data_IF_081514252588
#
_entry.id   IF_081514252588
#
_cell.length_a   1.000
_cell.length_b   1.000
_cell.length_c   1.000
_cell.angle_alpha   90.00
_cell.angle_beta   90.00
_cell.angle_gamma   90.00
#
_symmetry.space_group_name_H-M   'P 1'
#
loop_
_entity.id
_entity.type
_entity.pdbx_description
1 polymer ?
#
# COMPACT_ATOMS: atom_id res chain seq x y z
N UNK A 1 -9.27 -31.27 44.02
CA UNK A 1 -8.98 -30.48 43.15
C UNK A 1 -9.22 -30.47 41.97
N UNK A 2 -10.24 -29.62 41.29
CA UNK A 2 -10.86 -29.90 39.78
C UNK A 2 -10.22 -28.38 39.39
N UNK A 3 -9.52 -28.79 37.94
CA UNK A 3 -9.19 -28.04 37.10
C UNK A 3 -10.04 -27.46 36.28
N UNK A 4 -10.34 -26.15 36.88
CA UNK A 4 -10.96 -24.92 35.52
C UNK A 4 -10.16 -25.10 34.26
N UNK A 5 -10.72 -25.73 33.66
CA UNK A 5 -10.39 -25.65 31.87
C UNK A 5 -11.30 -23.79 31.76
N UNK A 6 -10.14 -23.33 31.16
CA UNK A 6 -9.78 -22.10 30.54
C UNK A 6 -10.42 -22.49 29.24
N UNK A 7 -11.83 -22.71 29.25
CA UNK A 7 -12.65 -22.24 27.42
C UNK A 7 -12.33 -21.10 27.14
N UNK A 8 -11.23 -21.03 26.52
CA UNK A 8 -10.50 -20.38 25.48
C UNK A 8 -11.84 -20.42 24.13
N UNK A 9 -13.22 -19.52 24.22
CA UNK A 9 -13.48 -19.28 23.26
C UNK A 9 -12.78 -18.66 22.03
N UNK A 10 -12.36 -19.43 20.72
CA UNK A 10 -12.29 -19.35 19.62
C UNK A 10 -13.76 -18.34 19.90
N UNK A 11 -13.11 -17.52 19.31
CA UNK A 11 -14.02 -16.01 18.76
C UNK A 11 -13.88 -16.42 17.23
N UNK A 12 -13.98 -16.81 16.66
CA UNK A 12 -13.78 -17.17 15.13
C UNK A 12 -14.62 -15.82 14.53
N UNK A 13 -13.95 -14.97 14.63
CA UNK A 13 -14.50 -13.33 13.92
C UNK A 13 -14.37 -13.76 12.60
N UNK A 14 -15.97 -14.22 11.85
CA UNK A 14 -16.16 -14.16 10.51
C UNK A 14 -15.80 -12.60 9.72
N UNK A 15 -15.40 -13.31 8.61
CA UNK A 15 -15.42 -11.91 7.71
C UNK A 15 -16.70 -11.97 7.80
N UNK A 16 -17.05 -10.22 7.50
CA UNK A 16 -18.93 -9.58 7.35
C UNK A 16 -19.32 -10.52 5.70
N UNK A 17 -19.88 -11.20 5.97
CA UNK A 17 -21.14 -12.30 5.18
C UNK A 17 -21.22 -11.14 3.73
N UNK A 18 -21.22 -10.08 3.58
CA UNK A 18 -21.47 -9.14 2.19
C UNK A 18 -19.47 -9.15 1.71
N UNK A 19 -18.61 -8.48 2.61
CA UNK A 19 -17.67 -9.19 1.73
C UNK A 19 -17.06 -10.16 1.26
N UNK A 20 -17.57 -11.20 2.00
CA UNK A 20 -17.24 -12.77 1.78
C UNK A 20 -17.70 -12.68 0.24
N UNK A 21 -18.78 -12.02 0.01
CA UNK A 21 -19.92 -12.42 -0.77
C UNK A 21 -19.17 -12.08 -2.64
N UNK A 22 -18.26 -10.66 -2.13
CA UNK A 22 -17.84 -9.97 -2.93
C UNK A 22 -16.52 -10.76 -3.50
N UNK A 23 -15.99 -11.08 -2.55
CA UNK A 23 -14.82 -12.15 -2.93
C UNK A 23 -14.87 -13.42 -3.78
N UNK A 24 -16.22 -13.86 -4.15
CA UNK A 24 -16.77 -14.96 -4.47
C UNK A 24 -17.03 -14.77 -5.87
N UNK A 25 -16.94 -13.23 -6.33
CA UNK A 25 -17.01 -12.86 -7.38
C UNK A 25 -16.47 -12.14 -8.01
N UNK A 26 -14.96 -12.40 -7.51
CA UNK A 26 -13.81 -11.71 -8.06
C UNK A 26 -13.17 -10.16 -7.21
N UNK A 27 -13.90 -10.17 -6.44
CA UNK A 27 -13.43 -8.49 -5.78
C UNK A 27 -12.79 -8.46 -5.28
N UNK A 28 -11.72 -7.90 -4.38
CA UNK A 28 -10.74 -8.06 -3.60
C UNK A 28 -11.06 -6.13 -3.24
N UNK A 29 -11.26 -6.03 -1.83
CA UNK A 29 -11.85 -5.13 -0.70
C UNK A 29 -10.30 -4.68 -0.52
N UNK A 30 -10.09 -3.25 -0.77
CA UNK A 30 -9.12 -2.31 -0.64
C UNK A 30 -9.17 -1.26 0.34
N UNK A 31 -8.39 -1.56 1.49
CA UNK A 31 -8.02 0.13 2.07
C UNK A 31 -7.34 1.04 1.84
N UNK A 32 -7.93 2.51 1.03
CA UNK A 32 -7.10 3.54 0.74
C UNK A 32 -6.56 4.46 1.82
N UNK A 33 -6.20 4.13 2.62
CA UNK A 33 -5.69 4.89 4.02
C UNK A 33 -4.54 3.77 4.27
N UNK A 34 -3.51 4.90 4.72
CA UNK A 34 -2.50 4.13 5.66
C UNK A 34 -1.85 5.12 6.81
N UNK A 35 -1.72 4.96 7.81
CA UNK A 35 -0.63 6.06 9.03
C UNK A 35 -0.15 4.94 9.89
N UNK A 36 0.67 5.50 10.37
CA UNK A 36 1.26 5.32 11.68
C UNK A 36 0.24 5.09 12.95
N UNK A 37 -0.30 5.85 13.00
CA UNK A 37 -2.09 5.64 14.13
C UNK A 37 -2.72 4.40 13.61
N UNK A 38 -3.06 4.46 12.22
CA UNK A 38 -3.57 2.71 11.87
C UNK A 38 -3.14 1.49 12.16
N UNK A 39 -1.95 1.71 11.85
CA UNK A 39 -0.91 0.52 12.10
C UNK A 39 -1.12 0.13 13.93
N UNK A 40 -0.40 1.37 14.34
CA UNK A 40 -0.26 1.03 15.47
C UNK A 40 -1.57 0.92 16.71
N UNK A 41 -2.73 1.36 16.49
CA UNK A 41 -4.16 1.18 16.92
C UNK A 41 -4.44 -0.19 16.72
N UNK A 42 -4.10 -1.38 16.17
CA UNK A 42 -4.94 -2.13 15.15
C UNK A 42 -5.18 -2.13 14.47
N UNK A 43 -5.90 -1.02 14.00
CA UNK A 43 -7.11 -1.14 13.38
C UNK A 43 -7.03 -1.44 12.40
N UNK A 44 -6.20 -1.64 11.14
CA UNK A 44 -5.23 -2.43 10.26
C UNK A 44 -5.40 -3.66 10.30
N UNK A 45 -5.43 -4.54 11.25
CA UNK A 45 -6.02 -6.03 11.57
C UNK A 45 -7.12 -6.03 11.83
N UNK A 46 -7.89 -5.04 12.00
CA UNK A 46 -9.11 -5.41 12.28
C UNK A 46 -9.93 -5.10 11.14
N UNK A 47 -9.64 -4.31 10.15
CA UNK A 47 -9.55 -4.16 8.50
C UNK A 47 -9.57 -5.50 8.19
N UNK A 48 -8.47 -6.30 8.23
CA UNK A 48 -7.89 -7.14 7.80
C UNK A 48 -8.91 -8.30 8.14
N UNK A 49 -9.06 -8.95 9.36
CA UNK A 49 -9.79 -9.89 9.87
C UNK A 49 -10.78 -10.05 10.23
N UNK A 50 -11.95 -8.55 10.90
CA UNK A 50 -13.24 -8.81 10.60
C UNK A 50 -14.29 -8.23 9.21
N UNK A 51 -13.12 -7.25 8.80
CA UNK A 51 -13.84 -6.23 7.25
C UNK A 51 -13.49 -6.89 5.97
N UNK A 52 -12.29 -8.15 6.38
CA UNK A 52 -11.56 -8.43 4.97
C UNK A 52 -10.92 -8.14 3.90
N UNK A 53 -10.59 -7.05 4.21
CA UNK A 53 -9.56 -6.13 3.80
C UNK A 53 -8.33 -6.85 3.16
N UNK A 54 -8.12 -6.77 1.75
CA UNK A 54 -6.86 -8.04 1.14
C UNK A 54 -5.84 -6.95 0.38
N UNK A 55 -6.07 -5.64 0.35
CA UNK A 55 -5.07 -4.69 -0.11
C UNK A 55 -5.07 -3.67 0.72
N UNK A 56 -3.98 -2.65 0.33
CA UNK A 56 -3.71 -1.69 0.89
C UNK A 56 -3.38 -0.91 -0.41
N UNK A 57 -3.65 0.27 -0.42
CA UNK A 57 -3.32 1.54 -1.44
C UNK A 57 -2.77 3.03 -0.34
N UNK A 58 -1.63 3.47 -0.99
CA UNK A 58 -1.35 5.29 -0.24
C UNK A 58 -2.18 5.87 -1.39
N UNK A 59 -1.87 7.15 -0.63
CA UNK A 59 -2.31 8.39 -1.32
C UNK A 59 -1.24 9.66 -0.81
N UNK A 60 -0.78 10.39 -1.84
CA UNK A 60 0.36 11.24 -1.09
C UNK A 60 0.04 12.29 -0.26
N UNK A 61 -2.13 12.63 -0.40
CA UNK A 61 -2.37 13.47 0.68
C UNK A 61 -3.22 13.28 1.68
N UNK A 62 -3.38 11.95 1.86
CA UNK A 62 -3.19 11.08 2.77
C UNK A 62 -2.42 11.24 3.81
N UNK A 63 -1.35 10.95 3.12
CA UNK A 63 -0.05 11.20 4.11
C UNK A 63 0.63 12.71 4.94
N UNK A 64 0.17 13.18 3.45
CA UNK A 64 0.43 14.45 4.39
C UNK A 64 -0.47 15.13 5.29
N UNK A 65 -1.81 14.54 5.02
CA UNK A 65 -2.68 15.59 6.44
C UNK A 65 -2.42 13.88 7.45
N UNK A 66 -2.56 12.98 7.71
CA UNK A 66 -1.62 12.41 8.59
C UNK A 66 -0.36 12.72 9.29
N UNK A 67 0.73 12.81 8.93
CA UNK A 67 2.13 13.49 9.10
C UNK A 67 1.36 15.27 9.93
N UNK A 68 0.80 15.57 9.16
CA UNK A 68 0.81 17.12 9.86
C UNK A 68 -0.38 17.21 11.17
N UNK A 69 -1.61 16.15 11.28
CA UNK A 69 -2.31 16.16 12.48
C UNK A 69 -2.00 14.79 13.48
N UNK A 70 -0.96 14.33 13.13
CA UNK A 70 -0.73 13.21 14.04
C UNK A 70 0.68 13.50 14.87
N UNK A 71 1.03 13.14 15.93
CA UNK A 71 2.21 13.38 16.73
C UNK A 71 3.30 12.06 16.80
N UNK A 72 2.74 11.36 16.19
CA UNK A 72 2.88 9.94 16.15
C UNK A 72 4.46 10.21 15.66
N UNK A 73 4.52 10.71 14.60
CA UNK A 73 5.76 11.10 13.66
C UNK A 73 6.52 12.13 13.96
N UNK A 74 6.33 12.98 15.01
CA UNK A 74 7.37 13.46 15.49
C UNK A 74 8.54 13.08 15.40
N UNK A 75 8.77 11.95 16.33
CA UNK A 75 10.24 11.46 16.90
C UNK A 75 10.94 11.30 16.01
N UNK A 76 10.26 10.53 14.50
CA UNK A 76 10.73 10.27 13.09
C UNK A 76 11.38 11.37 12.51
N UNK A 77 10.51 12.49 11.91
CA UNK A 77 10.69 13.92 11.46
C UNK A 77 12.02 14.44 12.18
N UNK A 78 12.17 14.08 13.58
CA UNK A 78 13.26 14.73 14.63
C UNK A 78 14.82 14.00 14.40
N UNK A 79 14.62 12.51 14.02
CA UNK A 79 15.60 11.98 13.67
C UNK A 79 15.59 12.48 12.36
N UNK A 80 14.90 12.34 11.55
CA UNK A 80 15.34 12.61 9.58
C UNK A 80 15.82 13.88 10.05
N UNK A 81 15.68 15.02 10.99
CA UNK A 81 16.14 16.28 10.51
C UNK A 81 17.59 16.00 11.16
N UNK A 82 17.81 15.60 12.21
CA UNK A 82 19.16 15.23 12.47
C UNK A 82 20.20 14.72 11.79
N UNK A 83 19.65 14.26 11.15
CA UNK A 83 20.71 13.54 9.54
C UNK A 83 20.67 14.25 8.50
N UNK A 84 20.28 15.32 8.59
CA UNK A 84 20.05 16.13 7.62
C UNK A 84 19.36 16.31 6.06
N UNK A 85 18.02 15.21 6.42
CA UNK A 85 16.98 15.20 5.16
C UNK A 85 16.50 16.14 5.03
N UNK A 86 16.19 16.72 3.81
CA UNK A 86 15.13 17.90 3.23
C UNK A 86 13.74 16.85 3.77
N UNK A 87 12.86 18.31 3.78
CA UNK A 87 11.16 17.61 4.26
C UNK A 87 10.62 16.83 3.00
N UNK A 88 11.11 16.70 1.64
CA UNK A 88 10.83 15.59 1.00
C UNK A 88 10.99 14.25 1.47
N UNK A 89 12.46 14.00 1.50
CA UNK A 89 13.37 12.76 1.80
C UNK A 89 12.64 12.59 3.18
N UNK A 90 12.33 13.53 4.55
CA UNK A 90 11.88 12.78 5.71
C UNK A 90 10.47 12.01 5.76
N UNK A 91 9.75 12.85 4.73
CA UNK A 91 8.43 12.43 4.62
C UNK A 91 7.89 11.04 3.37
N UNK A 92 9.21 10.96 2.02
CA UNK A 92 9.40 9.51 1.90
C UNK A 92 9.32 8.40 2.78
N UNK A 93 10.24 9.04 3.69
CA UNK A 93 11.10 7.88 4.80
C UNK A 93 10.13 7.27 5.63
N UNK A 94 9.29 8.52 5.95
CA UNK A 94 7.88 7.97 6.73
C UNK A 94 6.93 6.93 6.38
N UNK A 95 6.76 7.44 5.10
CA UNK A 95 5.51 6.83 4.14
C UNK A 95 5.79 5.66 3.80
N UNK A 96 7.50 5.15 3.59
CA UNK A 96 8.53 4.06 3.47
C UNK A 96 7.87 2.61 4.47
N UNK A 97 8.63 3.40 5.44
CA UNK A 97 7.81 2.82 6.72
C UNK A 97 6.71 1.88 7.30
N UNK A 98 5.59 3.11 7.01
CA UNK A 98 4.40 2.50 7.16
C UNK A 98 4.05 1.80 5.64
N UNK A 99 4.40 1.59 5.19
CA UNK A 99 4.44 0.60 3.78
C UNK A 99 5.24 -0.11 4.17
N UNK A 100 6.22 -0.42 4.72
CA UNK A 100 6.87 -1.80 4.92
C UNK A 100 5.64 -2.31 6.01
N UNK A 101 6.00 -1.62 6.82
CA UNK A 101 4.62 -2.52 7.87
C UNK A 101 3.46 -3.47 7.44
N UNK A 102 3.01 -2.28 6.01
CA UNK A 102 1.33 -2.66 5.96
C UNK A 102 2.39 -3.75 4.76
N UNK A 103 2.93 -3.77 4.24
CA UNK A 103 3.02 -5.07 3.31
C UNK A 103 4.02 -6.40 4.44
N UNK A 104 4.05 -6.13 5.34
CA UNK A 104 4.65 -7.29 6.16
C UNK A 104 3.63 -7.81 7.46
N UNK A 105 2.35 -6.85 7.57
CA UNK A 105 0.68 -7.27 8.24
C UNK A 105 0.03 -8.74 6.99
N UNK A 106 0.21 -7.68 5.28
CA UNK A 106 -0.75 -8.55 4.45
C UNK A 106 0.21 -9.67 3.56
N UNK A 107 1.00 -9.65 4.05
CA UNK A 107 2.36 -10.81 3.48
C UNK A 107 1.34 -12.19 3.60
N UNK A 108 1.05 -12.82 4.79
CA UNK A 108 0.30 -14.14 4.85
C UNK A 108 -0.72 -14.27 3.88
N UNK A 109 -1.73 -13.09 3.61
CA UNK A 109 -2.46 -13.36 2.65
C UNK A 109 -2.16 -13.06 1.33
N UNK A 110 -1.01 -12.84 1.07
CA UNK A 110 -0.74 -13.03 -0.40
C UNK A 110 0.14 -14.13 -0.89
N UNK A 111 0.80 -14.54 0.09
CA UNK A 111 1.22 -16.29 -0.08
C UNK A 111 0.22 -17.15 0.04
N UNK A 112 -1.04 -16.98 0.95
CA UNK A 112 -2.04 -18.24 0.80
C UNK A 112 -2.96 -17.85 -0.12
N UNK A 113 -3.00 -16.76 -1.57
CA UNK A 113 -3.99 -16.02 -2.06
C UNK A 113 -2.82 -16.66 -3.64
N UNK A 114 -1.82 -17.27 -3.81
CA UNK A 114 -0.59 -17.12 -4.63
C UNK A 114 -0.59 -15.83 -5.42
N UNK A 115 -0.22 -14.72 -4.58
CA UNK A 115 0.19 -13.99 -4.92
C UNK A 115 -1.21 -12.58 -5.34
N UNK A 116 -2.60 -13.33 -5.24
CA UNK A 116 -3.39 -12.53 -6.06
C UNK A 116 -3.56 -11.42 -5.20
N UNK A 117 -4.20 -11.46 -3.76
CA UNK A 117 -4.74 -10.38 -2.68
C UNK A 117 -3.02 -9.87 -2.12
N UNK A 118 -3.40 -9.62 -0.88
CA UNK A 118 -2.63 -9.66 -0.02
C UNK A 118 -1.25 -8.12 -0.15
N UNK A 119 -1.56 -7.23 -1.16
CA UNK A 119 -0.95 -6.71 -1.39
C UNK A 119 -0.96 -4.77 -1.18
N UNK A 120 -0.15 -4.38 -1.46
CA UNK A 120 0.41 -2.78 -0.93
C UNK A 120 0.71 -2.15 -1.93
N UNK A 121 0.22 -0.84 -2.08
CA UNK A 121 0.38 0.07 -3.26
C UNK A 121 0.91 1.38 -2.49
N UNK A 122 2.34 1.34 -3.43
CA UNK A 122 2.76 3.11 -2.47
C UNK A 122 2.88 3.65 -4.01
N UNK A 123 2.53 5.28 -4.07
CA UNK A 123 2.55 5.68 -5.10
C UNK A 123 4.20 6.48 -5.55
N UNK A 124 4.30 6.94 -6.56
CA UNK A 124 5.29 8.17 -7.32
C UNK A 124 4.94 9.22 -6.84
N UNK A 125 5.86 10.29 -6.47
CA UNK A 125 5.79 11.40 -6.66
C UNK A 125 4.86 12.18 -7.76
N UNK A 126 3.57 13.01 -7.45
CA UNK A 126 2.89 13.18 -8.35
C UNK A 126 3.19 14.55 -9.03
N UNK A 127 4.57 14.67 -8.70
CA UNK A 127 5.43 15.97 -9.25
C UNK A 127 6.37 15.30 -10.55
N UNK A 128 6.16 14.06 -10.73
CA UNK A 128 6.49 13.20 -11.29
C UNK A 128 5.42 12.87 -12.52
N UNK A 129 4.21 13.13 -12.54
CA UNK A 129 3.03 12.39 -13.22
C UNK A 129 3.25 12.77 -14.35
N UNK A 130 4.35 14.29 -15.42
CA UNK A 130 4.10 13.92 -16.79
C UNK A 130 5.51 14.09 -17.53
N UNK A 131 6.23 13.37 -16.64
CA UNK A 131 8.23 12.61 -16.51
C UNK A 131 8.21 11.59 -16.97
N UNK A 132 8.27 10.99 -17.39
CA UNK A 132 8.72 9.32 -18.03
C UNK A 132 10.08 9.39 -16.45
N UNK A 133 10.76 9.95 -17.24
CA UNK A 133 12.39 9.90 -16.69
C UNK A 133 12.35 9.93 -14.66
N UNK A 134 11.72 10.25 -14.49
CA UNK A 134 11.94 10.74 -13.10
C UNK A 134 10.53 9.92 -12.78
N UNK A 135 9.82 9.31 -12.85
CA UNK A 135 8.94 8.52 -12.37
C UNK A 135 9.66 7.35 -12.57
N UNK A 136 10.35 6.73 -13.47
CA UNK A 136 10.87 5.12 -13.43
C UNK A 136 11.67 5.57 -12.57
N UNK A 137 13.02 6.40 -12.33
CA UNK A 137 13.79 6.16 -11.35
C UNK A 137 13.72 6.47 -9.82
N UNK A 138 12.26 6.61 -9.96
CA UNK A 138 11.71 6.68 -8.31
C UNK A 138 11.47 5.27 -7.91
N UNK A 139 10.59 5.23 -8.90
CA UNK A 139 9.26 3.70 -9.17
C UNK A 139 10.68 2.75 -8.89
N UNK A 140 11.81 2.13 -9.40
CA UNK A 140 12.71 1.60 -9.03
C UNK A 140 13.59 1.86 -7.70
N UNK A 141 13.69 3.33 -7.06
CA UNK A 141 14.42 3.40 -5.73
C UNK A 141 13.44 2.68 -4.68
N UNK A 142 12.24 2.79 -4.50
CA UNK A 142 10.98 2.74 -3.97
C UNK A 142 10.73 0.91 -4.42
N UNK A 143 11.29 0.65 -5.37
CA UNK A 143 10.74 -1.07 -5.16
C UNK A 143 12.18 -1.96 -4.04
N UNK A 144 13.51 -1.22 -4.61
CA UNK A 144 14.68 -1.69 -4.21
C UNK A 144 15.09 -1.23 -2.76
N UNK A 145 14.11 -0.38 -2.37
CA UNK A 145 14.27 0.10 -0.70
C UNK A 145 13.36 -0.92 -0.16
N UNK A 146 11.61 -1.01 -0.08
CA UNK A 146 10.94 -1.73 0.43
C UNK A 146 11.29 -3.35 0.07
N UNK A 147 11.77 -4.17 -1.23
CA UNK A 147 11.68 -5.01 -1.68
C UNK A 147 10.37 -5.87 -0.84
N UNK A 148 9.80 -6.01 -1.06
CA UNK A 148 8.24 -7.02 -0.68
C UNK A 148 7.63 -7.55 -2.18
N UNK A 149 7.58 -8.96 -1.75
CA UNK A 149 7.03 -9.37 -2.83
C UNK A 149 5.62 -8.94 -3.57
N UNK A 150 5.10 -8.62 -2.40
CA UNK A 150 3.30 -7.75 -2.06
C UNK A 150 4.13 -6.59 -2.38
N UNK A 151 4.50 -6.09 -2.49
CA UNK A 151 4.79 -4.51 -3.42
C UNK A 151 3.83 -3.99 -4.48
N UNK A 152 3.35 -3.30 -5.36
CA UNK A 152 2.46 -2.77 -5.86
C UNK A 152 3.50 -0.83 -6.05
N UNK A 153 4.27 -0.75 -7.34
CA UNK A 153 4.67 1.17 -7.26
C UNK A 153 3.49 1.28 -8.19
N UNK A 154 2.85 2.21 -7.61
CA UNK A 154 1.08 3.44 -8.11
C UNK A 154 2.14 4.11 -8.66
N UNK A 155 1.46 3.98 -10.40
CA UNK A 155 1.89 5.10 -11.22
C UNK A 155 0.13 5.86 -12.04
N UNK A 156 0.41 6.95 -12.05
CA UNK A 156 -0.51 7.92 -13.07
C UNK A 156 -0.80 7.23 -14.41
N UNK A 157 -1.59 7.13 -15.10
CA UNK A 157 -2.22 6.22 -16.64
C UNK A 157 -2.18 8.02 -17.28
N UNK A 158 -0.98 8.62 -17.36
CA UNK A 158 -0.67 10.05 -18.05
C UNK A 158 0.18 9.31 -19.26
N UNK A 159 0.03 9.89 -20.36
CA UNK A 159 1.06 9.89 -21.44
C UNK A 159 2.35 9.07 -20.88
N UNK A 160 3.08 9.94 -19.98
CA UNK A 160 4.47 9.58 -19.87
C UNK A 160 4.33 8.94 -18.67
N UNK A 161 3.42 8.60 -17.58
CA UNK A 161 3.18 7.61 -16.92
C UNK A 161 2.93 6.22 -17.74
N UNK A 162 2.53 6.39 -18.64
CA UNK A 162 1.87 4.66 -19.62
C UNK A 162 3.20 4.54 -19.97
N UNK A 163 4.03 5.10 -20.65
CA UNK A 163 5.45 5.14 -20.92
C UNK A 163 6.09 4.25 -19.87
N UNK A 164 6.26 4.90 -18.98
CA UNK A 164 7.15 4.79 -17.06
C UNK A 164 6.51 3.31 -16.68
N UNK A 165 5.38 3.13 -16.87
CA UNK A 165 4.40 1.62 -17.36
C UNK A 165 5.17 0.13 -18.01
N UNK A 166 5.09 0.79 -19.01
CA UNK A 166 5.39 -0.38 -20.27
C UNK A 166 6.90 -0.55 -19.67
N UNK A 167 8.04 0.41 -18.91
CA UNK A 167 9.35 0.39 -18.71
C UNK A 167 9.55 -0.64 -16.91
N UNK A 168 8.36 -0.23 -16.59
CA UNK A 168 8.94 -0.84 -14.95
C UNK A 168 8.08 -2.38 -15.11
N UNK A 169 7.04 -2.63 -15.79
CA UNK A 169 6.60 -3.84 -16.18
C UNK A 169 7.59 -4.82 -16.70
N UNK A 170 8.37 -4.55 -17.90
CA UNK A 170 9.12 -5.05 -18.56
C UNK A 170 10.43 -5.30 -17.64
N UNK A 171 10.52 -5.06 -16.42
CA UNK A 171 11.47 -4.97 -15.96
C UNK A 171 11.55 -5.84 -14.49
N UNK A 172 10.54 -6.12 -14.62
CA UNK A 172 9.54 -7.09 -13.69
C UNK A 172 9.02 -6.63 -12.16
N UNK A 173 9.04 -5.11 -12.53
CA UNK A 173 8.55 -4.12 -11.08
C UNK A 173 7.19 -4.36 -11.24
N UNK A 174 6.33 -4.81 -10.25
CA UNK A 174 4.60 -4.58 -10.14
C UNK A 174 4.34 -3.34 -9.77
N UNK A 175 2.86 -3.07 -11.31
CA UNK A 175 2.70 -1.76 -10.88
C UNK A 175 1.40 -1.87 -10.70
N UNK A 176 0.37 -0.92 -9.96
CA UNK A 176 -0.64 -0.48 -9.85
C UNK A 176 -1.29 0.75 -10.82
N UNK A 177 -1.91 1.00 -11.86
CA UNK A 177 -2.14 1.88 -12.49
C UNK A 177 -3.19 2.47 -12.36
N UNK A 178 -3.31 4.26 -11.61
CA UNK A 178 -4.55 4.64 -11.02
C UNK A 178 -4.55 5.73 -12.37
N UNK A 179 -5.48 6.53 -11.93
CA UNK A 179 -6.14 7.65 -12.64
C UNK A 179 -6.84 7.47 -14.09
N UNK A 180 -7.22 6.15 -14.64
CA UNK A 180 -7.86 5.15 -15.56
C UNK A 180 -9.34 6.01 -15.59
N UNK A 181 -9.86 6.75 -16.37
CA UNK A 181 -10.94 7.32 -16.32
C UNK A 181 -11.50 7.83 -17.56
N UNK A 182 -10.84 6.74 -18.86
CA UNK A 182 -12.05 6.49 -20.07
C UNK A 182 -11.28 5.37 -20.26
N UNK A 183 -12.13 4.65 -21.53
CA UNK A 183 -11.93 3.18 -22.02
C UNK A 183 -10.43 3.16 -23.19
N UNK A 184 -10.16 4.54 -23.79
CA UNK A 184 -9.09 4.55 -24.47
C UNK A 184 -7.65 4.86 -23.76
N UNK A 185 -7.88 5.33 -22.21
CA UNK A 185 -6.64 5.59 -21.29
C UNK A 185 -6.66 3.72 -20.73
N UNK A 186 -7.49 3.13 -20.69
CA UNK A 186 -6.87 2.09 -20.25
C UNK A 186 -6.70 0.89 -21.10
N UNK A 187 -7.15 1.45 -22.39
CA UNK A 187 -6.84 0.29 -23.26
C UNK A 187 -5.57 0.51 -23.92
N UNK A 188 -5.18 1.81 -23.41
CA UNK A 188 -3.04 2.47 -23.73
C UNK A 188 -2.34 1.92 -22.70
N UNK A 189 -2.99 1.55 -21.67
CA UNK A 189 -2.20 0.90 -20.54
C UNK A 189 -2.09 -0.37 -20.62
N UNK A 190 -3.44 -1.28 -21.07
CA UNK A 190 -3.32 -2.60 -21.38
C UNK A 190 -2.20 -2.80 -22.69
N UNK A 191 -2.02 -2.23 -23.35
CA UNK A 191 -1.36 -2.42 -24.70
C UNK A 191 0.62 -1.64 -24.49
N UNK A 192 0.18 -1.42 -22.99
CA UNK A 192 2.13 -1.13 -22.79
C UNK A 192 2.37 -1.98 -22.13
#
# INVERSE_FOLDING_TARGET
CRALGCLRKDISMSINPHIADLKKIGTSVWLDDLSTDLLDSGAVDTFINEMGVVGITTNPSIFEKSITMSSTYDATIAQCAAAGESASEATFSLICKDVDEACKKLLPIWESSGGIDGRVSIEVEPGFAHDTANTVKQARALWERLSHPNLLIKVPATSAGITAIQQLTSEGISVNTTLIFSVECYESVVNA
#
